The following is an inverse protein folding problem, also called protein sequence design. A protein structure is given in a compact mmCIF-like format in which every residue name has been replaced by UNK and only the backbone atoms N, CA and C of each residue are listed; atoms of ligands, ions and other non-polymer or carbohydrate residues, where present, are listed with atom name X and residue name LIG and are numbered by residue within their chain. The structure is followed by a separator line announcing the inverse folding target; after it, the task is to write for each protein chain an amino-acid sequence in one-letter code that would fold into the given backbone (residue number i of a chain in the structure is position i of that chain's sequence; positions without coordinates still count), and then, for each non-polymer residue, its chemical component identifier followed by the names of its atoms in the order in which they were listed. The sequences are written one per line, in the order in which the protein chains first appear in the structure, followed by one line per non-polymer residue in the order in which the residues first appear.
data_IF_342295063025
#
_entry.id   IF_342295063025
#
_cell.length_a   1.000
_cell.length_b   1.000
_cell.length_c   1.000
_cell.angle_alpha   90.00
_cell.angle_beta   90.00
_cell.angle_gamma   90.00
#
_symmetry.space_group_name_H-M   'P 1'
#
loop_
_entity.id
_entity.type
_entity.pdbx_description
1 polymer ?
#
# COMPACT_ATOMS: atom_id res chain seq x y z
N UNK A 1 -21.27 22.11 20.20
CA UNK A 1 -21.81 20.43 20.38
C UNK A 1 -20.99 19.26 20.02
N UNK A 2 -20.33 19.26 21.14
CA UNK A 2 -19.59 17.72 21.53
C UNK A 2 -20.15 16.90 20.84
N UNK A 3 -19.03 15.80 20.18
CA UNK A 3 -19.63 14.80 19.35
C UNK A 3 -19.73 13.85 20.62
N UNK A 4 -20.53 13.10 20.63
CA UNK A 4 -20.44 12.29 21.96
C UNK A 4 -19.77 11.01 22.45
N UNK A 5 -18.64 10.99 23.14
CA UNK A 5 -17.39 9.74 23.25
C UNK A 5 -18.02 8.84 22.72
N UNK A 6 -18.69 7.97 21.79
CA UNK A 6 -19.41 6.46 21.77
C UNK A 6 -18.50 6.21 21.57
N UNK A 7 -17.17 5.80 21.27
CA UNK A 7 -15.72 5.24 21.04
C UNK A 7 -15.21 4.50 22.26
N UNK A 8 -15.60 4.81 23.41
CA UNK A 8 -15.01 4.49 24.87
C UNK A 8 -15.33 3.31 24.85
N UNK A 9 -16.14 2.21 24.53
CA UNK A 9 -17.31 1.26 24.88
C UNK A 9 -15.93 -0.20 23.94
N UNK A 10 -15.79 0.48 22.54
CA UNK A 10 -15.17 -0.29 21.37
C UNK A 10 -13.59 -0.22 21.35
N UNK A 11 -12.77 1.02 21.65
CA UNK A 11 -11.75 1.20 22.30
C UNK A 11 -10.60 -0.31 22.76
N UNK A 12 -11.39 -0.82 23.56
CA UNK A 12 -10.83 -1.65 24.12
C UNK A 12 -10.65 -3.09 23.15
N UNK A 13 -11.87 -3.42 22.31
CA UNK A 13 -11.69 -4.64 21.11
C UNK A 13 -10.78 -4.01 19.59
N UNK A 14 -10.56 -2.51 19.62
CA UNK A 14 -10.03 -1.59 18.28
C UNK A 14 -8.75 -3.09 18.26
N UNK A 15 -7.90 -3.22 19.04
CA UNK A 15 -6.74 -3.64 19.25
C UNK A 15 -6.59 -5.35 18.77
N UNK A 16 -7.77 -6.12 19.39
CA UNK A 16 -7.96 -7.41 19.63
C UNK A 16 -8.85 -7.84 17.96
N UNK A 17 -9.41 -7.03 17.19
CA UNK A 17 -10.38 -7.34 16.49
C UNK A 17 -8.85 -6.47 14.99
N UNK A 18 -8.31 -5.78 15.53
CA UNK A 18 -7.10 -5.45 14.08
C UNK A 18 -5.90 -6.50 14.18
N UNK A 19 -5.70 -7.02 15.15
CA UNK A 19 -4.82 -8.64 15.55
C UNK A 19 -5.68 -9.88 15.03
N UNK A 20 -7.00 -9.95 15.35
CA UNK A 20 -7.63 -10.93 14.50
C UNK A 20 -7.46 -10.71 13.52
N UNK A 21 -7.50 -9.72 12.74
CA UNK A 21 -7.95 -9.17 11.54
C UNK A 21 -6.25 -9.73 10.40
N UNK A 22 -5.06 -9.21 11.03
CA UNK A 22 -3.92 -9.60 10.56
C UNK A 22 -3.54 -11.06 10.41
N UNK A 23 -4.14 -12.24 12.04
CA UNK A 23 -4.09 -13.38 11.93
C UNK A 23 -5.06 -14.01 11.01
N UNK A 24 -6.16 -13.67 10.85
CA UNK A 24 -7.34 -14.08 9.60
C UNK A 24 -6.52 -13.95 8.47
N UNK A 25 -5.98 -13.00 7.56
CA UNK A 25 -4.86 -12.98 6.25
C UNK A 25 -3.86 -13.79 6.53
N UNK A 26 -2.92 -13.71 7.34
CA UNK A 26 -1.51 -14.47 7.55
C UNK A 26 -2.39 -15.97 7.54
N UNK A 27 -2.81 -16.65 8.07
CA UNK A 27 -3.24 -18.02 8.01
C UNK A 27 -4.32 -18.78 7.25
N UNK A 28 -4.79 -17.30 6.23
CA UNK A 28 -5.18 -17.57 4.76
C UNK A 28 -4.10 -18.00 3.66
N UNK A 29 -2.95 -17.61 4.10
CA UNK A 29 -1.96 -17.85 2.96
C UNK A 29 -2.29 -17.75 1.57
N UNK A 30 -3.04 -16.34 1.57
CA UNK A 30 -3.65 -15.61 0.35
C UNK A 30 -4.80 -16.58 -0.30
N UNK A 31 -5.41 -17.43 0.17
CA UNK A 31 -6.73 -17.43 -0.14
C UNK A 31 -7.53 -16.71 0.56
N UNK A 32 -8.06 -16.08 -0.48
CA UNK A 32 -8.94 -14.85 -0.25
C UNK A 32 -10.36 -14.70 0.78
N UNK A 33 -10.61 -16.30 0.03
CA UNK A 33 -12.33 -16.89 0.93
C UNK A 33 -11.84 -17.17 2.20
N UNK A 34 -10.67 -17.71 2.47
CA UNK A 34 -10.92 -18.57 3.55
C UNK A 34 -10.32 -17.25 4.73
N UNK A 35 -9.99 -16.36 4.15
CA UNK A 35 -9.47 -15.05 4.85
C UNK A 35 -10.72 -13.65 5.86
N UNK A 36 -11.74 -13.79 4.56
CA UNK A 36 -12.96 -13.14 4.36
C UNK A 36 -14.08 -14.39 5.54
N UNK A 37 -13.98 -15.50 5.38
CA UNK A 37 -14.51 -16.37 6.26
C UNK A 37 -14.16 -16.23 7.43
N UNK A 38 -12.61 -15.83 7.60
CA UNK A 38 -12.09 -15.64 8.83
C UNK A 38 -12.02 -14.40 9.94
N UNK A 39 -12.32 -13.27 8.75
CA UNK A 39 -12.49 -12.13 9.38
C UNK A 39 -14.18 -12.45 9.48
N UNK A 40 -15.54 -12.82 9.19
CA UNK A 40 -16.18 -12.73 9.73
C UNK A 40 -16.68 -13.38 10.91
N UNK A 41 -16.05 -14.65 11.03
CA UNK A 41 -15.89 -15.07 12.25
C UNK A 41 -15.90 -14.67 13.75
N UNK A 42 -14.61 -13.32 13.53
CA UNK A 42 -14.42 -12.76 14.56
C UNK A 42 -15.27 -11.91 15.46
N UNK A 43 -16.42 -11.49 14.58
CA UNK A 43 -17.71 -11.12 15.16
C UNK A 43 -18.42 -12.57 15.95
N UNK A 44 -18.62 -13.33 15.62
CA UNK A 44 -19.49 -14.76 15.91
C UNK A 44 -18.26 -15.20 17.62
N UNK A 45 -16.98 -14.95 16.89
CA UNK A 45 -16.57 -15.01 18.16
C UNK A 45 -16.29 -14.16 19.25
N UNK A 46 -16.32 -13.24 19.35
CA UNK A 46 -16.63 -12.52 20.18
C UNK A 46 -17.92 -12.36 20.79
N UNK A 47 -18.75 -13.12 20.62
CA UNK A 47 -20.09 -13.45 21.02
C UNK A 47 -20.23 -15.21 21.61
N UNK A 48 -19.15 -15.98 21.95
CA UNK A 48 -18.87 -17.26 22.00
C UNK A 48 -19.19 -18.21 21.13
N UNK A 49 -19.57 -17.55 19.76
CA UNK A 49 -19.14 -18.67 18.99
C UNK A 49 -18.72 -19.48 18.23
N UNK A 50 -17.97 -20.63 18.12
CA UNK A 50 -16.68 -21.08 17.77
C UNK A 50 -17.07 -21.93 16.75
N UNK A 51 -18.28 -22.66 16.27
CA UNK A 51 -18.68 -23.59 15.25
C UNK A 51 -19.73 -22.62 14.09
N UNK A 52 -18.93 -23.23 12.95
CA UNK A 52 -19.81 -23.01 11.72
C UNK A 52 -20.38 -23.91 10.98
N UNK A 53 -20.59 -25.13 11.29
CA UNK A 53 -20.70 -25.99 10.07
C UNK A 53 -21.72 -26.20 9.45
N UNK A 54 -23.12 -25.20 10.61
CA UNK A 54 -24.69 -25.14 10.57
C UNK A 54 -24.91 -24.21 9.14
N UNK A 55 -23.40 -22.57 9.32
CA UNK A 55 -23.81 -21.77 8.11
C UNK A 55 -22.97 -22.37 7.11
N UNK A 56 -24.14 -22.01 5.61
CA UNK A 56 -23.47 -22.58 4.15
C UNK A 56 -22.61 -21.52 4.39
N UNK A 57 -22.49 -19.80 4.66
CA UNK A 57 -21.34 -19.07 4.10
C UNK A 57 -20.14 -19.39 4.34
N UNK A 58 -20.02 -20.62 5.02
CA UNK A 58 -18.56 -20.45 5.95
C UNK A 58 -17.99 -22.53 5.19
N UNK A 59 -17.41 -22.16 4.05
CA UNK A 59 -17.21 -23.07 3.35
C UNK A 59 -15.84 -24.14 3.70
N UNK A 60 -14.81 -23.13 4.13
CA UNK A 60 -13.27 -23.21 4.48
C UNK A 60 -13.32 -23.64 5.61
N UNK A 61 -14.15 -22.60 6.19
CA UNK A 61 -14.05 -22.95 8.40
C UNK A 61 -14.85 -23.42 9.12
N UNK A 62 -14.88 -24.38 9.44
CA UNK A 62 -16.09 -25.21 10.27
C UNK A 62 -15.99 -25.34 11.88
N UNK A 63 -14.57 -24.47 12.49
CA UNK A 63 -14.37 -24.06 13.66
C UNK A 63 -12.96 -23.45 14.26
N UNK A 64 -13.42 -23.04 15.16
CA UNK A 64 -12.36 -22.40 15.72
C UNK A 64 -11.29 -23.37 16.18
N UNK A 65 -9.95 -23.22 15.96
CA UNK A 65 -9.05 -24.35 16.88
C UNK A 65 -7.77 -23.74 17.86
N UNK A 66 -8.61 -22.63 18.44
CA UNK A 66 -7.88 -21.85 20.11
C UNK A 66 -8.57 -22.00 21.22
N UNK A 67 -8.31 -22.42 22.18
CA UNK A 67 -8.47 -22.33 23.44
C UNK A 67 -9.35 -21.26 23.95
N UNK A 68 -9.87 -21.40 25.16
CA UNK A 68 -10.77 -20.24 25.61
C UNK A 68 -10.13 -18.91 25.82
N UNK A 69 -10.23 -17.72 25.79
CA UNK A 69 -9.43 -16.53 26.41
C UNK A 69 -9.23 -16.88 27.66
N UNK A 70 -8.36 -16.15 28.58
CA UNK A 70 -8.28 -15.76 29.56
C UNK A 70 -8.83 -14.98 30.43
N UNK A 71 -9.22 -13.91 29.52
CA UNK A 71 -10.21 -12.62 30.18
C UNK A 71 -11.57 -12.82 29.39
N UNK A 72 -12.27 -12.33 30.25
CA UNK A 72 -13.97 -12.43 30.02
C UNK A 72 -14.16 -10.89 29.25
N UNK A 73 -13.32 -9.80 29.41
CA UNK A 73 -14.29 -8.78 28.48
C UNK A 73 -14.04 -8.35 27.39
N UNK A 74 -12.93 -9.78 26.26
CA UNK A 74 -13.24 -9.91 24.85
C UNK A 74 -14.88 -10.44 24.52
N UNK A 75 -15.70 -10.99 25.42
CA UNK A 75 -16.81 -11.27 25.04
C UNK A 75 -17.62 -10.02 24.87
N UNK A 76 -18.86 -9.68 23.84
CA UNK A 76 -19.71 -8.80 23.74
C UNK A 76 -20.93 -9.04 24.44
N UNK A 77 -21.09 -7.78 25.19
CA UNK A 77 -22.37 -7.51 26.03
C UNK A 77 -23.45 -7.96 25.37
N UNK A 78 -24.57 -8.83 25.51
CA UNK A 78 -25.57 -8.84 25.46
C UNK A 78 -26.09 -9.96 23.75
N UNK A 79 -24.78 -10.10 23.39
CA UNK A 79 -24.34 -11.91 22.54
C UNK A 79 -25.04 -11.03 21.48
N UNK A 80 -25.14 -11.77 20.15
CA UNK A 80 -25.94 -11.24 18.95
C UNK A 80 -26.94 -10.14 18.59
N UNK A 81 -27.25 -9.68 18.13
CA UNK A 81 -28.01 -8.93 17.83
C UNK A 81 -28.38 -7.50 18.92
N UNK A 82 -27.44 -7.76 19.70
CA UNK A 82 -27.31 -6.37 20.92
C UNK A 82 -27.07 -5.52 20.32
N UNK A 83 -26.87 -4.29 20.85
CA UNK A 83 -26.81 -2.85 20.28
C UNK A 83 -24.91 -2.79 19.92
N UNK A 84 -24.59 -3.44 20.20
CA UNK A 84 -23.11 -3.36 20.47
C UNK A 84 -22.54 -4.35 18.73
N UNK A 85 -23.22 -5.30 19.23
CA UNK A 85 -23.14 -6.32 17.84
C UNK A 85 -24.03 -5.68 17.05
N UNK A 86 -24.46 -5.21 16.67
CA UNK A 86 -24.98 -4.52 15.30
C UNK A 86 -24.61 -3.22 14.58
N UNK A 87 -23.74 -2.41 16.01
CA UNK A 87 -23.13 -1.56 15.50
C UNK A 87 -21.18 -1.68 15.04
N UNK A 88 -20.98 -3.07 15.76
CA UNK A 88 -19.42 -3.69 14.95
C UNK A 88 -20.26 -4.07 13.74
N UNK A 89 -21.12 -4.79 13.45
CA UNK A 89 -21.00 -5.43 12.02
C UNK A 89 -21.43 -4.28 11.29
N UNK A 90 -21.85 -3.04 11.43
CA UNK A 90 -22.41 -1.91 10.32
C UNK A 90 -21.14 -1.27 10.22
N UNK A 91 -20.44 -1.03 10.97
CA UNK A 91 -18.86 -0.31 11.13
C UNK A 91 -17.46 -0.66 10.48
N UNK A 92 -17.23 -2.24 11.04
CA UNK A 92 -16.37 -2.74 10.68
C UNK A 92 -16.57 -4.01 10.14
N UNK A 93 -17.66 -4.63 9.79
CA UNK A 93 -17.95 -6.21 9.43
C UNK A 93 -18.57 -5.62 8.30
N UNK A 94 -18.36 -4.71 7.66
CA UNK A 94 -19.15 -4.71 6.02
C UNK A 94 -18.91 -5.06 4.85
N UNK A 95 -19.86 -5.19 3.92
CA UNK A 95 -19.88 -6.43 3.10
C UNK A 95 -18.53 -5.35 1.86
N UNK A 96 -17.83 -4.24 2.18
CA UNK A 96 -16.69 -3.67 1.72
C UNK A 96 -15.66 -4.13 1.94
N UNK A 97 -15.66 -4.38 3.45
CA UNK A 97 -14.15 -4.43 4.07
C UNK A 97 -14.61 -6.46 4.07
N UNK A 98 -15.09 -7.09 4.23
CA UNK A 98 -15.57 -8.07 3.65
C UNK A 98 -14.89 -8.43 2.23
N UNK A 99 -15.21 -7.86 1.40
CA UNK A 99 -14.61 -8.23 -0.23
C UNK A 99 -12.72 -7.65 -0.26
N UNK A 100 -12.77 -6.29 0.26
CA UNK A 100 -11.89 -6.22 0.49
C UNK A 100 -10.06 -6.85 1.17
N UNK A 101 -10.23 -7.36 2.51
CA UNK A 101 -10.24 -8.27 2.81
C UNK A 101 -9.37 -9.86 2.45
N UNK A 102 -10.10 -9.98 1.61
CA UNK A 102 -9.80 -10.76 0.19
C UNK A 102 -8.54 -10.41 -1.08
N UNK A 103 -8.17 -8.90 -0.84
CA UNK A 103 -7.32 -8.86 -1.90
C UNK A 103 -5.86 -8.24 -0.96
N UNK A 104 -5.52 -8.52 0.49
CA UNK A 104 -5.23 -8.24 1.05
C UNK A 104 -3.52 -8.96 0.86
N UNK A 105 -2.19 -8.90 1.00
CA UNK A 105 -1.63 -9.53 1.06
C UNK A 105 -1.04 -10.39 2.32
N UNK A 106 -1.00 -11.57 2.32
CA UNK A 106 -0.87 -12.18 3.47
C UNK A 106 0.70 -12.43 4.12
N UNK A 107 1.17 -11.14 3.43
CA UNK A 107 2.78 -11.26 3.50
C UNK A 107 3.09 -9.52 4.32
N UNK A 108 1.34 -8.64 4.54
CA UNK A 108 1.98 -8.14 5.62
C UNK A 108 2.74 -6.62 5.05
N UNK A 109 2.92 -7.13 4.04
CA UNK A 109 4.73 -5.76 3.66
C UNK A 109 3.99 -4.39 2.89
N UNK A 110 3.22 -3.52 3.11
CA UNK A 110 3.13 -2.29 2.86
C UNK A 110 4.24 -1.17 2.50
N UNK A 111 5.01 -1.68 4.16
CA UNK A 111 6.21 -0.67 4.73
C UNK A 111 7.20 -0.82 3.66
N UNK A 112 7.00 -1.81 2.96
CA UNK A 112 8.25 -2.34 2.23
C UNK A 112 7.37 -1.73 0.86
N UNK A 113 6.62 -2.03 0.45
CA UNK A 113 6.11 -0.75 -1.05
C UNK A 113 6.45 0.69 -0.81
N UNK A 114 6.00 0.82 -0.19
CA UNK A 114 6.04 2.67 0.64
C UNK A 114 7.61 3.26 0.43
N UNK A 115 8.15 2.08 1.31
CA UNK A 115 9.69 2.38 1.13
C UNK A 115 10.45 2.38 -0.47
N UNK A 116 9.96 1.58 -1.22
CA UNK A 116 10.61 1.02 -2.95
C UNK A 116 9.96 2.84 -3.69
N UNK A 117 8.33 3.06 -3.10
CA UNK A 117 7.99 4.16 -3.92
C UNK A 117 8.83 5.21 -3.76
N UNK A 118 8.15 5.98 -2.30
CA UNK A 118 9.74 6.83 -1.38
C UNK A 118 11.28 6.98 -2.32
N UNK A 119 12.04 6.10 -2.40
CA UNK A 119 12.89 5.58 -2.97
C UNK A 119 13.04 6.16 -4.81
N UNK A 120 11.61 5.64 -5.47
CA UNK A 120 11.28 5.61 -7.25
C UNK A 120 11.56 7.31 -7.05
N UNK A 121 10.73 8.29 -6.61
CA UNK A 121 10.43 9.55 -6.48
C UNK A 121 11.98 10.06 -6.76
N UNK A 122 13.13 9.54 -6.44
CA UNK A 122 14.54 10.15 -6.08
C UNK A 122 15.38 10.30 -7.50
N UNK A 123 14.53 9.25 -8.65
CA UNK A 123 14.96 9.29 -10.02
C UNK A 123 14.21 9.67 -10.62
N UNK A 124 12.67 10.10 -10.33
CA UNK A 124 11.79 10.87 -11.26
C UNK A 124 12.02 12.59 -11.71
N UNK A 125 12.83 12.15 -12.49
CA UNK A 125 13.17 13.49 -13.18
C UNK A 125 11.85 14.19 -14.09
N UNK A 126 11.52 15.74 -13.83
CA UNK A 126 10.39 16.14 -13.84
C UNK A 126 10.60 16.25 -15.75
N UNK A 127 11.30 16.22 -16.38
CA UNK A 127 11.43 15.90 -17.75
C UNK A 127 11.07 15.21 -18.38
N UNK A 128 11.35 13.97 -18.12
CA UNK A 128 11.01 12.35 -18.68
C UNK A 128 10.34 11.59 -17.63
N UNK A 129 9.54 12.11 -16.68
CA UNK A 129 8.91 11.65 -15.67
C UNK A 129 7.36 10.56 -16.76
N UNK A 130 6.68 11.32 -17.59
CA UNK A 130 6.30 10.68 -18.37
C UNK A 130 6.37 9.78 -19.85
N UNK A 131 7.49 9.43 -19.79
CA UNK A 131 8.08 8.90 -20.77
C UNK A 131 8.37 7.59 -20.39
N UNK A 132 8.14 6.60 -21.80
CA UNK A 132 8.62 4.97 -21.12
C UNK A 132 9.82 4.97 -20.99
N UNK A 133 11.24 6.02 -21.41
CA UNK A 133 12.02 5.69 -21.52
C UNK A 133 12.95 6.18 -20.02
N UNK A 134 12.37 7.30 -18.99
CA UNK A 134 12.26 7.65 -17.72
C UNK A 134 11.48 6.83 -17.00
N UNK A 135 10.31 6.31 -17.31
CA UNK A 135 9.86 5.13 -16.63
C UNK A 135 11.10 3.78 -16.28
N UNK A 136 11.15 3.10 -17.38
CA UNK A 136 12.21 2.18 -17.15
C UNK A 136 13.38 2.21 -16.25
N UNK A 137 14.07 3.13 -17.00
CA UNK A 137 14.86 4.32 -16.08
C UNK A 137 14.69 3.94 -14.47
N UNK A 138 13.86 4.77 -14.16
CA UNK A 138 13.50 5.27 -12.94
C UNK A 138 13.33 3.89 -12.21
N UNK A 139 12.38 3.06 -12.90
CA UNK A 139 12.53 1.47 -12.43
C UNK A 139 13.86 1.22 -11.82
N UNK A 140 14.45 0.80 -12.84
CA UNK A 140 15.85 0.09 -12.97
C UNK A 140 16.48 0.24 -11.51
N UNK A 141 16.88 1.87 -11.51
CA UNK A 141 17.72 2.25 -10.56
C UNK A 141 17.30 2.41 -9.49
N UNK A 142 15.97 2.21 -8.96
CA UNK A 142 15.24 1.88 -7.64
C UNK A 142 15.61 0.82 -7.55
N UNK A 143 15.39 -0.34 -8.19
CA UNK A 143 15.55 -1.60 -7.83
C UNK A 143 17.05 -1.84 -7.56
N UNK A 144 18.23 -1.62 -8.39
CA UNK A 144 19.58 -1.20 -8.09
C UNK A 144 19.89 -0.98 -6.61
N UNK A 145 19.40 0.41 -6.39
CA UNK A 145 19.02 0.92 -5.04
C UNK A 145 18.85 -0.08 -4.02
N UNK A 146 17.30 -0.61 -4.08
CA UNK A 146 17.07 -1.02 -3.30
C UNK A 146 17.55 -2.51 -2.63
N UNK A 147 17.92 -2.84 -4.00
CA UNK A 147 18.83 -4.35 -3.79
C UNK A 147 20.18 -3.98 -2.83
N UNK A 148 20.93 -3.12 -3.28
CA UNK A 148 22.28 -2.66 -2.51
C UNK A 148 22.09 -1.80 -1.17
N UNK A 149 21.03 -1.50 -0.45
CA UNK A 149 20.34 -1.33 0.87
C UNK A 149 20.14 -2.76 1.11
N UNK A 150 19.56 -3.71 0.89
CA UNK A 150 19.40 -4.92 1.44
C UNK A 150 20.73 -5.76 1.33
N UNK A 151 21.21 -6.01 0.69
CA UNK A 151 23.32 -6.33 0.57
C UNK A 151 23.45 -5.76 1.95
N UNK A 152 23.51 -4.72 1.55
CA UNK A 152 24.68 -4.20 3.37
C UNK A 152 24.03 -4.14 4.28
N UNK A 153 22.29 -4.28 4.93
CA UNK A 153 22.16 -4.81 5.41
C UNK A 153 22.45 -5.97 6.11
N UNK A 154 22.06 -6.82 5.37
CA UNK A 154 22.66 -7.97 5.58
C UNK A 154 24.47 -8.78 5.71
N UNK A 155 24.95 -8.01 4.96
CA UNK A 155 26.51 -7.94 5.43
C UNK A 155 27.00 -7.13 6.75
N UNK A 156 26.26 -6.50 7.17
CA UNK A 156 26.21 -5.93 8.33
C UNK A 156 27.18 -4.40 8.54
N UNK A 157 27.34 -4.14 7.28
CA UNK A 157 28.07 -2.83 6.89
C UNK A 157 27.13 -1.50 7.13
N UNK A 158 25.89 -1.74 7.22
CA UNK A 158 24.67 -0.69 7.61
C UNK A 158 24.47 -0.72 9.42
N UNK A 159 24.99 -0.58 10.16
CA UNK A 159 24.78 -0.81 11.46
C UNK A 159 23.30 -0.05 12.21
N UNK A 160 22.55 -0.29 13.01
CA UNK A 160 21.72 0.46 13.28
C UNK A 160 22.65 1.85 14.68
N UNK A 161 22.01 2.98 14.16
CA UNK A 161 23.10 4.04 14.79
C UNK A 161 21.89 4.69 15.65
N UNK A 162 20.96 4.12 16.31
CA UNK A 162 19.76 5.58 16.92
C UNK A 162 18.19 4.37 16.59
N UNK A 163 16.94 5.05 17.50
CA UNK A 163 15.78 4.96 17.53
C UNK A 163 15.44 6.25 16.99
N UNK A 164 14.46 6.39 16.58
CA UNK A 164 13.78 7.42 16.25
C UNK A 164 11.75 7.07 16.38
N UNK A 165 11.43 7.32 17.07
CA UNK A 165 9.86 7.48 17.78
C UNK A 165 8.90 8.60 16.60
N UNK A 166 8.31 7.75 15.79
CA UNK A 166 6.71 8.33 15.46
C UNK A 166 5.84 8.14 16.07
N UNK A 167 4.52 9.14 16.08
CA UNK A 167 3.36 8.82 16.73
C UNK A 167 2.24 8.63 14.90
N UNK A 168 1.79 7.00 15.33
CA UNK A 168 1.32 6.29 14.46
C UNK A 168 0.05 6.50 14.57
N UNK A 169 -0.49 7.12 13.52
CA UNK A 169 -2.09 7.56 13.66
C UNK A 169 -3.31 6.81 14.03
N UNK A 170 -3.17 5.58 13.12
CA UNK A 170 -3.83 4.44 13.23
C UNK A 170 -3.77 3.52 14.60
N UNK A 171 -3.00 3.17 15.30
CA UNK A 171 -2.81 2.99 16.67
C UNK A 171 -2.58 3.51 17.89
N UNK A 172 -2.83 5.00 17.76
CA UNK A 172 -2.71 6.45 18.33
C UNK A 172 -1.42 5.83 19.64
N UNK A 173 -0.05 5.67 19.23
CA UNK A 173 0.49 4.88 20.19
C UNK A 173 2.43 5.53 19.47
N UNK A 174 3.00 5.76 20.26
CA UNK A 174 4.29 5.99 19.60
C UNK A 174 4.73 4.87 19.71
N UNK A 175 5.26 4.73 18.31
CA UNK A 175 6.47 3.56 17.43
C UNK A 175 7.60 3.56 17.77
N UNK A 176 8.43 2.88 17.85
CA UNK A 176 10.11 3.38 17.61
C UNK A 176 10.47 2.39 16.99
N UNK A 177 11.31 3.03 15.63
CA UNK A 177 12.12 2.70 14.22
C UNK A 177 13.44 2.80 14.34
N UNK A 178 13.99 1.49 14.36
CA UNK A 178 16.02 1.66 14.53
C UNK A 178 16.35 2.30 13.22
N UNK A 179 17.33 3.61 13.54
CA UNK A 179 17.85 4.35 12.31
C UNK A 179 18.80 3.71 11.92
N UNK A 180 19.53 3.43 10.45
CA UNK A 180 20.66 2.85 10.26
C UNK A 180 21.43 4.26 9.34
N UNK A 181 22.59 3.53 9.58
CA UNK A 181 24.03 4.49 9.26
C UNK A 181 23.82 4.89 7.87
N UNK A 182 23.43 6.55 7.99
CA UNK A 182 23.38 6.74 6.51
C UNK A 182 24.50 6.38 5.21
N UNK A 183 23.90 5.97 4.44
CA UNK A 183 25.34 5.40 2.87
C UNK A 183 25.15 6.45 2.11
N UNK A 184 26.08 7.15 1.39
CA UNK A 184 26.63 7.98 0.44
C UNK A 184 26.62 7.15 -0.81
N UNK A 185 25.50 7.53 -1.56
CA UNK A 185 25.81 6.31 -2.90
C UNK A 185 26.57 7.11 -4.46
N UNK A 186 28.00 6.95 -4.60
CA UNK A 186 28.57 8.10 -5.39
C UNK A 186 28.05 7.58 -6.85
N UNK A 187 27.97 6.43 -7.19
CA UNK A 187 27.42 5.67 -8.13
C UNK A 187 26.15 6.49 -8.75
N UNK A 188 25.09 7.19 -8.32
CA UNK A 188 24.30 7.43 -8.05
C UNK A 188 24.37 8.79 -9.00
N UNK A 189 25.57 9.62 -8.64
CA UNK A 189 25.57 10.66 -9.52
C UNK A 189 26.16 10.31 -10.94
N UNK A 190 26.74 9.92 -10.76
CA UNK A 190 27.15 8.78 -11.91
C UNK A 190 26.53 8.83 -12.98
N UNK A 191 25.38 7.71 -12.64
CA UNK A 191 24.20 7.47 -13.34
C UNK A 191 23.68 8.42 -13.83
N UNK A 192 22.91 9.32 -12.99
CA UNK A 192 22.19 10.34 -13.15
C UNK A 192 22.79 11.42 -14.56
N UNK A 193 24.01 11.87 -14.25
CA UNK A 193 24.59 12.24 -15.10
C UNK A 193 25.31 11.65 -16.63
N UNK A 194 25.37 10.44 -16.61
CA UNK A 194 25.42 9.38 -17.79
C UNK A 194 24.01 9.87 -18.56
N UNK A 195 22.52 9.54 -17.98
CA UNK A 195 21.40 9.42 -18.64
C UNK A 195 20.89 10.64 -19.19
N UNK A 196 21.17 11.68 -18.10
CA UNK A 196 20.99 13.23 -18.85
C UNK A 196 21.97 13.57 -20.21
N UNK A 197 23.30 13.26 -20.16
CA UNK A 197 23.95 12.92 -21.14
C UNK A 197 23.73 12.33 -22.18
N UNK A 198 23.00 11.28 -22.30
CA UNK A 198 22.23 10.31 -23.64
C UNK A 198 21.15 10.78 -23.60
N UNK A 199 20.42 11.61 -23.07
CA UNK A 199 18.92 12.10 -23.49
C UNK A 199 19.23 13.47 -24.46
N UNK A 200 20.43 14.12 -23.74
CA UNK A 200 21.09 15.31 -24.79
C UNK A 200 21.64 15.21 -25.85
N UNK A 201 22.07 14.12 -25.86
CA UNK A 201 22.79 13.10 -27.24
C UNK A 201 21.89 12.90 -28.06
N UNK A 202 20.77 12.25 -27.50
CA UNK A 202 19.58 11.71 -28.31
C UNK A 202 18.64 13.32 -29.12
N UNK A 203 18.60 13.90 -28.42
CA UNK A 203 18.20 15.19 -28.46
C UNK A 203 18.23 15.88 -29.71
N UNK A 204 20.27 15.87 -29.41
CA UNK A 204 20.72 16.58 -29.78
C UNK A 204 21.93 15.93 -30.96
N UNK A 205 21.07 15.38 -31.66
CA UNK A 205 21.89 13.97 -32.54
C UNK A 205 21.20 14.17 -33.74
N UNK A 206 21.94 14.85 -35.18
CA UNK A 206 21.73 15.55 -36.23
C UNK A 206 20.27 14.43 -37.03
N UNK A 207 19.55 14.63 -37.50
CA UNK A 207 18.18 13.92 -37.90
C UNK A 207 19.35 13.52 -39.16
N UNK A 208 20.12 12.12 -38.94
CA UNK A 208 20.59 11.45 -40.22
C UNK A 208 19.18 11.15 -40.81
N UNK A 209 18.80 11.35 -42.05
CA UNK A 209 17.67 10.04 -42.46
C UNK A 209 18.49 9.07 -42.88
N UNK A 210 17.45 8.12 -41.79
CA UNK A 210 17.54 6.94 -41.71
C UNK A 210 17.02 6.40 -43.08
N UNK A 211 17.22 5.88 -43.97
CA UNK A 211 16.72 4.48 -44.62
C UNK A 211 15.84 3.89 -44.11
N UNK A 212 14.47 4.06 -44.03
CA UNK A 212 13.31 3.27 -43.66
C UNK A 212 13.26 2.57 -43.48
N UNK A 213 13.42 2.05 -42.03
CA UNK A 213 13.40 0.67 -41.74
C UNK A 213 11.92 -0.33 -42.09
N UNK A 214 11.80 -0.95 -42.68
CA UNK A 214 10.57 -1.15 -43.62
C UNK A 214 9.59 -1.74 -42.10
N UNK A 215 9.99 -2.11 -41.15
CA UNK A 215 9.11 -2.73 -39.90
C UNK A 215 8.80 -1.65 -38.97
N UNK A 216 8.40 -0.41 -39.21
CA UNK A 216 8.01 0.83 -38.11
C UNK A 216 6.86 1.18 -38.61
N UNK A 217 6.42 -0.12 -39.75
CA UNK A 217 5.05 0.67 -39.83
C UNK A 217 3.66 0.34 -38.52
N UNK A 218 3.64 -0.59 -38.00
CA UNK A 218 2.71 -1.18 -37.07
C UNK A 218 2.87 -1.04 -35.60
N UNK A 219 3.49 0.06 -34.94
CA UNK A 219 3.09 0.66 -33.98
C UNK A 219 2.68 2.03 -34.32
N UNK A 220 1.01 2.23 -34.21
CA UNK A 220 0.16 3.48 -34.28
C UNK A 220 -0.32 3.84 -35.49
N UNK A 221 -1.26 2.58 -35.94
CA UNK A 221 -3.02 3.19 -36.14
C UNK A 221 -3.48 3.49 -34.94
N UNK A 222 -3.83 4.82 -34.23
CA UNK A 222 -4.92 4.98 -33.32
C UNK A 222 -5.79 6.05 -33.96
N UNK A 223 -6.77 5.69 -34.42
CA UNK A 223 -7.51 6.18 -34.93
C UNK A 223 -8.03 6.82 -33.54
N UNK A 224 -7.38 7.86 -33.04
CA UNK A 224 -8.27 8.95 -32.21
C UNK A 224 -9.01 10.43 -33.56
N UNK A 225 -10.15 10.16 -33.56
CA UNK A 225 -11.74 11.00 -34.30
C UNK A 225 -10.84 12.36 -33.08
N UNK A 226 -10.30 13.23 -34.10
CA UNK A 226 -10.14 14.40 -32.91
C UNK A 226 -11.01 15.13 -32.50
N UNK A 227 -10.54 15.77 -31.54
CA UNK A 227 -11.46 16.68 -30.52
C UNK A 227 -10.51 18.00 -30.52
N UNK A 228 -11.41 18.85 -31.20
CA UNK A 228 -10.76 20.48 -32.04
C UNK A 228 -10.27 21.13 -30.03
N UNK A 229 -8.88 21.17 -29.69
CA UNK A 229 -8.70 22.11 -28.59
C UNK A 229 -8.39 23.58 -29.54
N UNK A 230 -9.52 24.05 -29.48
CA UNK A 230 -9.36 25.51 -29.68
C UNK A 230 -8.96 26.25 -28.57
N UNK A 231 -7.92 26.96 -28.97
CA UNK A 231 -7.21 28.12 -28.34
C UNK A 231 -7.95 29.32 -27.33
N UNK A 232 -7.67 28.98 -26.10
CA UNK A 232 -8.30 29.76 -25.03
C UNK A 232 -7.67 30.92 -24.55
N UNK A 233 -7.40 32.45 -25.38
CA UNK A 233 -6.84 33.20 -24.65
C UNK A 233 -6.47 33.73 -23.12
N UNK A 234 -5.57 33.82 -22.90
CA UNK A 234 -5.34 34.03 -21.76
C UNK A 234 -6.18 35.34 -21.03
N UNK A 235 -6.30 35.30 -19.77
CA UNK A 235 -7.01 36.05 -18.88
C UNK A 235 -6.22 37.27 -18.59
N UNK A 236 -7.20 38.44 -18.94
CA UNK A 236 -6.38 40.26 -18.71
C UNK A 236 -5.94 40.32 -17.66
N UNK A 237 -4.79 40.63 -17.15
CA UNK A 237 -4.45 41.18 -16.00
C UNK A 237 -5.07 42.76 -15.39
N UNK A 238 -4.84 42.12 -13.72
CA UNK A 238 -5.59 43.33 -13.38
C UNK A 238 -5.12 44.48 -13.61
N UNK A 239 -5.55 45.51 -14.02
CA UNK A 239 -5.10 47.51 -13.77
C UNK A 239 -6.60 48.25 -14.14
N UNK A 240 -6.98 49.13 -12.85
CA UNK A 240 -7.20 50.65 -13.62
C UNK A 240 -9.85 50.60 -13.37
N UNK A 241 -9.63 49.99 -12.38
CA UNK A 241 -10.37 51.18 -11.53
C UNK A 241 -11.35 50.53 -10.60
#
# INVERSE_FOLDING_TARGET
ITKPNYMIPVRFWIRVIINRCYDAVITAQGNGELASEKFRAILLCMTGQHTFDKDPSFKHLKSCSHSAPTVNWIFIPGGIGGRIYNRLASEVFTDKNIEDIKSVSWRLQTSTCESINALAWRYASKDLYFTRPGHEMRTQLTMIHWNYLKHTIADGSRPVVGKKSYNNPTSKRVVWRNVRKSMTHPWREDIKRLTYQREIDRLTRPLVPSAADPNLEEEWSSDEEGEDDALVPPPLTPTQR
#
